data_IF_047779330425
#
_entry.id   IF_047779330425
#
_cell.length_a   1.000
_cell.length_b   1.000
_cell.length_c   1.000
_cell.angle_alpha   90.00
_cell.angle_beta   90.00
_cell.angle_gamma   90.00
#
_symmetry.space_group_name_H-M   'P 1'
#
loop_
_entity.id
_entity.type
_entity.pdbx_description
1 polymer ?
#
# COMPACT_ATOMS: atom_id res chain seq x y z
N UNK A 1 -14.11 0.98 -8.76
CA UNK A 1 -14.29 1.06 -6.99
C UNK A 1 -14.89 1.86 -6.43
N UNK A 2 -16.10 2.43 -6.10
CA UNK A 2 -15.80 4.03 -5.14
C UNK A 2 -15.64 3.33 -3.69
N UNK A 3 -14.82 4.43 -3.01
CA UNK A 3 -14.51 4.60 -1.70
C UNK A 3 -15.10 5.60 -0.82
N UNK A 4 -15.84 5.42 0.52
CA UNK A 4 -16.61 6.35 1.22
C UNK A 4 -15.77 6.41 2.42
N UNK A 5 -15.23 7.54 3.05
CA UNK A 5 -15.05 8.00 4.10
C UNK A 5 -16.27 8.44 4.82
N UNK A 6 -16.38 8.88 5.83
CA UNK A 6 -17.51 8.73 6.78
C UNK A 6 -17.08 8.86 8.40
N UNK A 7 -17.85 9.87 9.23
CA UNK A 7 -17.36 10.06 10.46
C UNK A 7 -17.07 9.12 11.33
N UNK A 8 -16.27 8.66 12.51
CA UNK A 8 -16.13 7.48 13.29
C UNK A 8 -16.41 8.16 14.39
N UNK A 9 -15.97 7.17 15.54
CA UNK A 9 -16.53 7.33 17.08
C UNK A 9 -16.00 8.29 17.47
N UNK A 10 -14.46 8.72 17.13
CA UNK A 10 -13.57 9.35 17.69
C UNK A 10 -13.56 10.59 17.48
N UNK A 11 -13.03 11.79 17.40
CA UNK A 11 -12.79 13.44 17.27
C UNK A 11 -12.28 13.10 15.95
N UNK A 12 -11.65 12.56 15.83
CA UNK A 12 -10.49 12.44 14.21
C UNK A 12 -10.97 11.15 13.33
N UNK A 13 -11.56 9.97 13.71
CA UNK A 13 -12.03 8.64 13.37
C UNK A 13 -12.74 9.09 12.03
N UNK A 14 -12.11 8.36 11.02
CA UNK A 14 -12.72 8.01 10.34
C UNK A 14 -13.10 6.62 9.97
N UNK A 15 -14.23 6.15 9.28
CA UNK A 15 -14.18 4.72 8.50
C UNK A 15 -14.25 4.80 7.33
N UNK A 16 -13.24 4.32 6.69
CA UNK A 16 -12.78 4.32 5.36
C UNK A 16 -13.72 2.62 4.31
N UNK A 17 -14.39 2.99 3.87
CA UNK A 17 -14.98 1.90 3.26
C UNK A 17 -15.00 1.23 1.61
N UNK A 18 -14.98 0.19 1.60
CA UNK A 18 -14.72 -0.32 0.07
C UNK A 18 -15.51 -1.63 -0.31
N UNK A 19 -17.07 -1.57 -0.46
CA UNK A 19 -18.01 -2.14 -0.22
C UNK A 19 -18.33 -2.70 0.98
N UNK A 20 -18.24 -3.93 1.25
CA UNK A 20 -18.26 -4.87 2.81
C UNK A 20 -17.20 -4.60 3.49
N UNK A 21 -15.73 -3.68 2.54
CA UNK A 21 -14.58 -3.89 3.33
C UNK A 21 -14.41 -2.33 4.41
N UNK A 22 -13.68 -2.26 5.79
CA UNK A 22 -13.78 -1.05 6.45
C UNK A 22 -12.20 -1.33 6.94
N UNK A 23 -11.65 -0.23 7.30
CA UNK A 23 -11.02 -0.10 8.06
C UNK A 23 -11.41 1.49 8.97
N UNK A 24 -10.33 1.88 9.86
CA UNK A 24 -10.43 3.19 10.66
C UNK A 24 -9.25 3.55 10.32
N UNK A 25 -9.46 4.99 9.66
CA UNK A 25 -8.74 5.85 9.75
C UNK A 25 -8.32 7.15 11.29
N UNK A 26 -6.95 7.60 11.12
CA UNK A 26 -7.18 8.47 12.73
C UNK A 26 -5.92 9.21 12.49
N UNK A 27 -5.76 9.64 13.53
CA UNK A 27 -4.43 10.93 13.46
C UNK A 27 -4.00 10.24 14.84
N UNK A 28 -2.36 10.81 14.84
CA UNK A 28 -1.99 10.38 16.41
C UNK A 28 -2.19 11.14 17.45
N UNK A 29 -2.49 11.00 18.61
CA UNK A 29 -2.47 11.62 19.74
C UNK A 29 -1.74 13.19 19.52
N UNK A 30 -0.71 13.22 19.53
CA UNK A 30 0.46 14.27 19.38
C UNK A 30 -0.23 15.49 18.36
N UNK A 31 -1.75 14.87 17.53
CA UNK A 31 -2.44 15.62 16.53
C UNK A 31 -3.96 15.85 16.98
N UNK A 32 -4.34 15.56 17.76
CA UNK A 32 -5.66 15.72 18.62
C UNK A 32 -6.60 14.04 18.03
N UNK A 33 -5.85 13.14 17.51
CA UNK A 33 -6.50 11.88 17.58
C UNK A 33 -6.35 11.08 18.53
N UNK A 34 -6.42 9.76 18.52
CA UNK A 34 -6.37 9.04 19.36
C UNK A 34 -5.71 7.43 18.77
N UNK A 35 -5.15 7.37 17.99
CA UNK A 35 -4.01 6.50 17.40
C UNK A 35 -5.39 5.46 17.25
N UNK A 36 -6.26 5.59 17.15
CA UNK A 36 -7.62 4.50 16.72
C UNK A 36 -7.09 3.55 15.52
N UNK A 37 -6.57 4.05 14.34
CA UNK A 37 -6.63 3.23 13.17
C UNK A 37 -5.41 3.79 12.42
N UNK A 38 -5.30 3.34 11.07
CA UNK A 38 -4.06 4.25 9.97
C UNK A 38 -4.19 5.18 9.86
N UNK A 39 -2.83 6.21 10.16
CA UNK A 39 -2.75 7.37 9.78
C UNK A 39 -2.85 7.27 7.94
N UNK A 40 -3.37 8.57 7.62
CA UNK A 40 -3.71 8.57 6.33
C UNK A 40 -2.72 8.16 5.13
N UNK A 41 -1.84 9.00 5.48
CA UNK A 41 0.25 9.02 5.04
C UNK A 41 0.34 7.16 4.90
N UNK A 42 -0.42 6.46 5.74
CA UNK A 42 0.29 5.26 5.93
C UNK A 42 -0.67 4.29 5.28
N UNK A 43 -1.97 4.59 4.65
CA UNK A 43 -2.46 4.13 3.62
C UNK A 43 -1.95 3.94 2.50
N UNK A 44 -1.32 5.11 1.92
CA UNK A 44 -0.24 4.92 0.44
C UNK A 44 0.48 4.03 0.84
N UNK A 45 1.21 3.67 1.84
CA UNK A 45 2.33 2.92 1.99
C UNK A 45 1.74 1.57 1.77
N UNK A 46 0.21 1.43 2.65
CA UNK A 46 0.02 0.14 2.90
C UNK A 46 -0.17 -0.47 1.31
N UNK A 47 -1.24 0.59 0.49
CA UNK A 47 -1.42 0.15 -1.21
C UNK A 47 -0.37 -0.09 -2.00
N UNK A 48 1.18 0.57 -1.34
CA UNK A 48 1.78 -0.29 -2.19
C UNK A 48 2.28 -1.57 -2.10
N UNK A 49 2.42 -1.63 -0.63
CA UNK A 49 2.87 -3.25 0.21
C UNK A 49 2.04 -4.39 -0.46
N UNK A 50 0.51 -3.88 -0.31
CA UNK A 50 -0.55 -4.69 -0.45
C UNK A 50 -0.09 -5.10 -1.86
N UNK A 51 -0.21 -4.08 -3.15
CA UNK A 51 -0.59 -4.22 -3.95
C UNK A 51 0.57 -5.26 -4.89
N UNK A 52 2.18 -5.12 -4.18
CA UNK A 52 3.06 -5.57 -4.64
C UNK A 52 3.25 -7.19 -4.24
N UNK A 53 2.58 -7.30 -2.65
CA UNK A 53 2.63 -8.82 -2.57
C UNK A 53 1.61 -9.83 -3.26
N UNK A 54 0.38 -9.00 -3.47
CA UNK A 54 -0.48 -9.54 -4.62
C UNK A 54 -0.01 -9.87 -6.00
N UNK A 55 0.68 -9.00 -6.45
CA UNK A 55 1.46 -8.59 -8.04
C UNK A 55 2.03 -10.27 -7.87
N UNK A 56 3.24 -10.18 -7.01
CA UNK A 56 4.05 -11.23 -6.84
C UNK A 56 3.99 -12.61 -6.59
N UNK A 57 2.56 -12.86 -5.86
CA UNK A 57 2.37 -13.87 -5.94
C UNK A 57 1.60 -14.25 -6.97
N UNK A 58 0.43 -13.86 -7.59
CA UNK A 58 0.07 -13.52 -8.94
C UNK A 58 0.91 -14.07 -9.90
N UNK A 59 2.31 -13.50 -10.08
CA UNK A 59 2.75 -13.69 -10.85
C UNK A 59 3.75 -15.02 -10.74
N UNK A 60 4.46 -15.16 -9.50
CA UNK A 60 4.93 -16.40 -9.17
C UNK A 60 3.72 -17.86 -9.59
N UNK A 61 2.43 -17.55 -9.20
CA UNK A 61 1.89 -18.72 -9.29
C UNK A 61 1.43 -19.29 -10.93
N UNK A 62 1.45 -18.21 -11.63
CA UNK A 62 1.11 -18.15 -13.00
C UNK A 62 2.69 -18.87 -13.84
N UNK A 63 3.78 -18.61 -13.64
CA UNK A 63 4.88 -18.78 -13.34
C UNK A 63 5.16 -20.55 -12.95
N UNK A 64 4.68 -20.15 -11.99
CA UNK A 64 5.26 -21.63 -11.15
C UNK A 64 6.50 -21.73 -10.41
N UNK A 65 6.80 -20.51 -9.79
CA UNK A 65 7.77 -19.99 -9.17
C UNK A 65 7.62 -20.69 -7.82
N UNK A 66 8.79 -21.66 -7.35
CA UNK A 66 8.04 -22.00 -5.82
C UNK A 66 8.13 -20.78 -5.04
N UNK A 67 7.76 -19.63 -5.14
CA UNK A 67 7.32 -18.63 -4.01
C UNK A 67 6.33 -19.35 -2.90
N UNK A 68 6.71 -19.63 -1.57
CA UNK A 68 6.17 -19.58 -0.17
C UNK A 68 5.41 -18.79 -0.06
N UNK A 69 5.90 -17.25 0.39
CA UNK A 69 5.49 -16.17 0.63
C UNK A 69 6.54 -14.96 0.51
N UNK A 70 6.26 -13.68 0.31
CA UNK A 70 6.41 -12.45 0.58
C UNK A 70 6.02 -11.67 1.76
N UNK A 71 7.28 -11.31 2.34
CA UNK A 71 6.77 -9.97 2.92
C UNK A 71 7.12 -8.74 2.63
N UNK A 72 6.61 -7.91 2.53
CA UNK A 72 6.56 -6.18 1.85
C UNK A 72 6.91 -5.58 3.19
N UNK A 73 8.01 -4.52 3.21
CA UNK A 73 7.99 -3.84 4.26
C UNK A 73 8.10 -2.40 3.22
N UNK A 74 7.22 -1.39 3.59
CA UNK A 74 7.64 -0.02 3.01
C UNK A 74 7.20 0.89 4.01
N UNK A 75 8.68 2.07 3.65
CA UNK A 75 8.81 3.11 4.53
C UNK A 75 8.76 4.12 4.15
N UNK A 76 8.28 5.25 4.24
CA UNK A 76 7.43 6.31 3.33
C UNK A 76 7.69 7.72 4.11
N UNK A 77 8.39 8.41 3.01
CA UNK A 77 9.09 9.42 4.10
C UNK A 77 9.11 10.85 3.21
N UNK A 78 8.97 12.02 3.17
CA UNK A 78 9.45 13.07 2.25
C UNK A 78 10.72 13.79 2.49
N UNK A 79 11.54 13.54 1.54
CA UNK A 79 12.82 13.66 1.14
C UNK A 79 13.17 14.95 0.39
N UNK A 80 13.23 16.34 0.79
CA UNK A 80 13.67 17.28 -0.08
C UNK A 80 12.47 17.80 -1.27
N UNK A 81 11.89 17.52 -0.68
CA UNK A 81 10.43 17.98 -1.30
C UNK A 81 9.69 16.73 -2.18
N UNK A 82 10.35 15.27 -2.22
CA UNK A 82 10.08 14.41 -2.62
C UNK A 82 9.53 13.17 -1.53
N UNK A 83 8.28 12.65 -1.94
CA UNK A 83 7.43 11.69 -1.32
C UNK A 83 8.29 10.61 -1.60
N UNK A 84 8.84 9.74 -0.58
CA UNK A 84 10.07 8.66 -1.03
C UNK A 84 9.18 7.55 -0.26
N UNK A 85 8.97 6.57 -1.25
CA UNK A 85 8.69 4.98 -0.48
C UNK A 85 10.01 3.97 -0.95
N UNK A 86 10.48 3.87 0.35
CA UNK A 86 11.38 2.52 0.22
C UNK A 86 11.14 1.19 0.47
N UNK A 87 10.74 0.16 -0.40
CA UNK A 87 10.32 -0.94 -0.31
C UNK A 87 11.22 -1.88 -0.08
N UNK A 88 10.89 -3.04 0.64
CA UNK A 88 11.92 -4.05 1.02
C UNK A 88 11.56 -5.46 0.64
N UNK A 89 11.45 -5.65 0.11
CA UNK A 89 11.14 -7.43 0.04
C UNK A 89 12.04 -8.36 0.44
N UNK A 90 11.00 -9.52 0.82
CA UNK A 90 11.51 -10.86 1.91
C UNK A 90 11.06 -11.73 1.06
N UNK A 91 11.31 -12.71 -0.18
CA UNK A 91 10.73 -13.85 0.11
C UNK A 91 11.26 -15.07 0.45
N UNK A 92 10.32 -15.93 0.38
CA UNK A 92 10.55 -17.34 1.47
C UNK A 92 10.27 -18.10 0.48
N UNK A 93 11.17 -19.53 0.30
CA UNK A 93 10.45 -20.29 -1.01
C UNK A 93 12.18 -20.79 -1.50
N UNK A 94 12.51 -21.73 -2.11
CA UNK A 94 13.62 -22.49 -2.57
C UNK A 94 13.78 -21.53 -4.34
N UNK A 95 14.09 -20.64 -4.22
CA UNK A 95 14.03 -19.78 -5.38
C UNK A 95 15.75 -19.69 -5.58
N UNK A 96 15.92 -19.69 -6.94
CA UNK A 96 16.77 -18.90 -7.75
C UNK A 96 17.29 -17.63 -7.82
N UNK A 97 18.52 -17.52 -8.28
CA UNK A 97 19.13 -15.73 -8.32
C UNK A 97 18.21 -15.15 -9.30
N UNK A 98 18.13 -16.03 -10.32
CA UNK A 98 17.51 -15.80 -11.60
C UNK A 98 15.83 -15.31 -11.16
N UNK A 99 15.12 -16.23 -10.67
CA UNK A 99 13.44 -15.86 -10.22
C UNK A 99 13.55 -14.16 -9.40
N UNK A 100 14.35 -14.56 -7.98
CA UNK A 100 14.22 -13.23 -7.24
C UNK A 100 14.36 -12.19 -8.30
N UNK A 101 15.58 -12.06 -8.94
CA UNK A 101 15.50 -10.76 -10.14
C UNK A 101 14.34 -10.59 -10.99
N UNK A 102 13.62 -11.84 -11.36
CA UNK A 102 12.00 -11.32 -12.14
C UNK A 102 11.11 -11.09 -11.03
N UNK A 103 11.35 -11.18 -10.24
CA UNK A 103 10.34 -11.00 -9.31
C UNK A 103 10.51 -9.44 -8.79
N UNK A 104 11.90 -9.23 -8.84
CA UNK A 104 12.18 -7.83 -8.12
C UNK A 104 11.42 -6.96 -9.67
N UNK A 105 11.75 -6.68 -10.78
CA UNK A 105 11.28 -6.66 -11.64
C UNK A 105 9.65 -6.53 -11.66
N UNK A 106 9.31 -7.76 -11.40
CA UNK A 106 7.15 -7.27 -11.29
C UNK A 106 6.98 -6.50 -10.49
N UNK A 107 7.56 -6.15 -9.97
CA UNK A 107 7.12 -5.32 -7.97
C UNK A 107 7.50 -4.26 -8.88
N UNK A 108 7.80 -3.96 -9.43
CA UNK A 108 7.74 -2.30 -10.40
C UNK A 108 6.43 -2.27 -11.29
N UNK A 109 5.84 -3.47 -11.63
CA UNK A 109 5.12 -3.23 -12.34
C UNK A 109 3.46 -3.78 -11.57
N UNK A 110 3.48 -3.27 -10.91
CA UNK A 110 2.41 -3.19 -9.56
C UNK A 110 1.57 -2.01 -9.75
N UNK A 111 -0.07 -1.96 -10.14
CA UNK A 111 -0.51 -0.83 -10.29
C UNK A 111 -0.85 0.24 -9.58
N UNK A 112 -0.31 0.27 -8.40
CA UNK A 112 -0.23 1.51 -7.21
C UNK A 112 0.72 1.97 -6.97
N UNK A 113 2.17 1.04 -7.39
CA UNK A 113 3.78 1.31 -8.04
C UNK A 113 3.29 2.59 -9.33
N UNK A 114 2.81 1.74 -10.36
CA UNK A 114 2.61 2.99 -11.75
C UNK A 114 1.86 4.28 -11.17
N UNK A 115 0.75 3.60 -10.58
CA UNK A 115 -0.20 5.03 -10.27
C UNK A 115 0.77 6.16 -9.20
N UNK A 116 1.58 6.04 -8.24
CA UNK A 116 1.86 6.56 -7.42
C UNK A 116 3.20 7.23 -7.98
N UNK A 117 3.74 6.62 -9.35
CA UNK A 117 5.18 7.41 -10.52
C UNK A 117 4.93 8.17 -11.42
N UNK A 118 3.30 8.08 -11.94
CA UNK A 118 2.75 8.60 -13.03
C UNK A 118 2.31 10.22 -12.11
N UNK A 119 1.59 10.90 -13.21
CA UNK A 119 0.59 12.03 -12.79
C UNK A 119 -0.45 11.65 -12.40
N UNK A 120 -0.79 12.38 -11.17
CA UNK A 120 -1.84 12.12 -10.39
C UNK A 120 -2.59 13.77 -10.42
N UNK A 121 -4.10 13.56 -10.36
CA UNK A 121 -4.75 14.43 -10.83
C UNK A 121 -5.75 14.19 -9.77
N UNK A 122 -6.45 15.39 -9.07
CA UNK A 122 -7.47 15.18 -7.82
C UNK A 122 -8.11 16.40 -8.24
N UNK A 123 -9.73 15.89 -8.48
CA UNK A 123 -10.64 16.77 -9.04
C UNK A 123 -11.71 16.73 -8.09
N UNK A 124 -12.28 17.69 -7.58
CA UNK A 124 -12.93 17.80 -6.37
C UNK A 124 -14.47 18.69 -6.43
N UNK A 125 -15.14 18.05 -6.18
CA UNK A 125 -16.47 18.73 -5.98
C UNK A 125 -16.93 18.57 -4.92
N UNK A 126 -18.07 19.68 -4.61
CA UNK A 126 -18.64 19.85 -3.37
C UNK A 126 -19.82 20.25 -3.64
N UNK A 127 -20.88 19.61 -2.65
CA UNK A 127 -22.44 19.95 -2.57
C UNK A 127 -22.94 20.52 -1.28
#
# INVERSE_FOLDING_TARGET
MEIKVTKGAGKLQHIVAAGPHTLIADAPSAFGGEDAGFVPHDLLAAALGACTAVTLNMYAGRKEIPLEKVDVTVVAAEQDGVYVFNRTLHYHGNLSTEQKENLNKIADKCPVHKALSGEIRIITQAN
#
